data_IF_853031081620
#
_entry.id   IF_853031081620
#
_cell.length_a   1.000
_cell.length_b   1.000
_cell.length_c   1.000
_cell.angle_alpha   90.00
_cell.angle_beta   90.00
_cell.angle_gamma   90.00
#
_symmetry.space_group_name_H-M   'P 1'
#
loop_
_entity.id
_entity.type
_entity.pdbx_description
1 polymer ?
#
# COMPACT_ATOMS: atom_id res chain seq x y z
N UNK A 1 -4.94 17.72 -1.13
CA UNK A 1 -6.02 17.70 -2.24
C UNK A 1 -7.34 17.64 -1.60
N UNK A 2 -8.26 18.52 -2.40
CA UNK A 2 -9.50 18.39 -2.13
C UNK A 2 -10.59 17.38 -2.27
N UNK A 3 -9.97 16.64 -3.45
CA UNK A 3 -10.56 15.67 -3.91
C UNK A 3 -10.44 14.22 -3.71
N UNK A 4 -11.22 13.21 -2.86
CA UNK A 4 -10.70 11.88 -2.35
C UNK A 4 -10.31 11.09 -3.23
N UNK A 5 -11.51 10.66 -4.34
CA UNK A 5 -10.91 9.94 -5.63
C UNK A 5 -9.06 10.34 -6.46
N UNK A 6 -8.59 9.39 -6.65
CA UNK A 6 -7.39 9.56 -7.77
C UNK A 6 -7.45 10.12 -8.68
N UNK A 7 -6.38 11.17 -9.08
CA UNK A 7 -6.39 12.03 -10.44
C UNK A 7 -6.51 13.15 -9.60
N UNK A 8 -6.67 13.82 -8.64
CA UNK A 8 -7.00 15.06 -8.45
C UNK A 8 -5.12 15.69 -8.56
N UNK A 9 -5.07 17.06 -8.64
CA UNK A 9 -3.80 18.09 -8.16
C UNK A 9 -3.27 17.79 -7.01
N UNK A 10 -1.80 17.34 -6.77
CA UNK A 10 -1.40 17.56 -5.38
C UNK A 10 -1.04 19.25 -5.38
N UNK A 11 -1.08 19.72 -3.62
CA UNK A 11 -0.87 21.06 -3.60
C UNK A 11 0.84 20.92 -2.88
N UNK A 12 1.43 19.72 -2.88
CA UNK A 12 2.64 19.32 -2.38
C UNK A 12 2.53 17.74 -1.78
N UNK A 13 3.74 17.67 -0.85
CA UNK A 13 3.86 15.98 -0.60
C UNK A 13 3.62 16.27 0.70
N UNK A 14 2.99 15.49 1.19
CA UNK A 14 2.53 14.76 2.72
C UNK A 14 3.38 14.53 3.51
N UNK A 15 3.38 14.97 4.57
CA UNK A 15 4.53 15.14 5.82
C UNK A 15 4.91 13.25 6.45
N UNK A 16 6.20 12.76 6.41
CA UNK A 16 6.05 11.16 6.49
C UNK A 16 7.53 11.67 6.95
N UNK A 17 8.71 10.05 6.73
CA UNK A 17 9.80 10.03 7.07
C UNK A 17 10.47 10.88 6.31
N UNK A 18 10.83 10.82 4.79
CA UNK A 18 10.77 11.78 4.39
C UNK A 18 9.72 12.68 3.20
N UNK A 19 9.65 13.62 2.83
CA UNK A 19 8.25 14.60 1.92
C UNK A 19 7.96 13.52 1.13
N UNK A 20 6.76 12.96 1.19
CA UNK A 20 5.73 12.35 0.08
C UNK A 20 5.98 10.90 0.70
N UNK A 21 7.05 10.39 1.37
CA UNK A 21 7.29 8.82 2.19
C UNK A 21 6.86 8.32 3.32
N UNK A 22 6.27 7.73 3.14
CA UNK A 22 5.79 7.17 4.57
C UNK A 22 5.67 5.21 4.83
N UNK A 23 5.89 4.58 5.75
CA UNK A 23 5.73 2.94 6.16
C UNK A 23 4.54 2.83 6.23
N UNK A 24 4.13 1.65 5.99
CA UNK A 24 3.06 0.78 5.95
C UNK A 24 2.82 0.84 7.40
N UNK A 25 3.21 0.58 8.49
CA UNK A 25 3.02 -0.08 9.66
C UNK A 25 2.57 1.55 10.62
N UNK A 26 2.90 2.54 9.87
CA UNK A 26 2.66 4.09 10.24
C UNK A 26 1.07 4.35 9.63
N UNK A 27 1.05 4.09 8.07
CA UNK A 27 0.28 4.52 7.24
C UNK A 27 -1.22 3.63 7.79
N UNK A 28 -1.16 2.53 7.68
CA UNK A 28 -2.55 1.71 8.44
C UNK A 28 -3.16 1.72 9.47
N UNK A 29 -3.02 2.91 10.59
CA UNK A 29 -3.07 3.42 11.55
C UNK A 29 -3.89 4.82 11.44
N UNK A 30 -2.71 5.95 10.75
CA UNK A 30 -2.67 7.11 10.48
C UNK A 30 -3.59 7.70 9.58
N UNK A 31 -4.14 6.93 8.25
CA UNK A 31 -4.31 6.99 7.63
C UNK A 31 -4.91 6.05 6.76
N UNK A 32 -5.71 5.23 7.19
CA UNK A 32 -6.23 3.94 6.68
C UNK A 32 -6.76 4.13 5.51
N UNK A 33 -7.08 3.05 4.06
CA UNK A 33 -7.50 2.75 3.36
C UNK A 33 -8.88 2.93 3.40
N UNK A 34 -9.02 3.99 2.03
CA UNK A 34 -10.88 4.30 2.05
C UNK A 34 -11.07 3.99 0.30
N UNK A 35 -10.57 3.15 -0.40
CA UNK A 35 -10.62 2.72 -1.88
C UNK A 35 -9.53 2.00 -2.36
N UNK A 36 -9.97 1.38 -3.55
CA UNK A 36 -9.02 0.52 -4.25
C UNK A 36 -8.95 1.23 -6.01
N UNK A 37 -8.11 1.50 -6.67
CA UNK A 37 -7.70 2.17 -7.98
C UNK A 37 -6.46 1.00 -8.14
N UNK A 38 -6.81 -0.12 -9.74
CA UNK A 38 -5.72 -0.23 -10.38
C UNK A 38 -4.71 -0.90 -9.78
N UNK A 39 -5.54 -2.06 -8.78
CA UNK A 39 -4.96 -3.29 -8.15
C UNK A 39 -4.05 -2.79 -7.21
N UNK A 40 -4.32 -1.23 -6.49
CA UNK A 40 -4.05 -1.00 -5.08
C UNK A 40 -4.71 -0.64 -4.37
N UNK A 41 -4.40 0.16 -3.06
CA UNK A 41 -5.39 0.91 -2.15
C UNK A 41 -4.92 2.21 -1.73
N UNK A 42 -5.95 3.24 -2.16
CA UNK A 42 -5.27 4.42 -1.48
C UNK A 42 -6.44 4.92 -0.66
N UNK A 43 -5.87 5.77 0.28
CA UNK A 43 -6.48 6.54 1.72
C UNK A 43 -6.51 8.25 1.43
N UNK A 44 -7.76 8.75 1.50
CA UNK A 44 -7.44 10.44 1.76
C UNK A 44 -7.98 10.69 3.06
N UNK A 45 -7.54 10.88 3.72
CA UNK A 45 -7.17 11.58 5.53
C UNK A 45 -7.12 12.86 5.31
N UNK A 46 -7.96 14.19 5.80
CA UNK A 46 -7.83 15.27 6.14
C UNK A 46 -7.15 15.91 4.44
N UNK A 47 -5.99 16.16 4.75
CA UNK A 47 -5.34 17.01 3.51
C UNK A 47 -4.35 16.30 2.94
N UNK A 48 -3.78 15.37 3.26
CA UNK A 48 -3.65 14.17 2.82
C UNK A 48 -3.93 12.74 2.01
N UNK A 49 -3.04 12.59 0.81
CA UNK A 49 -3.41 11.84 -0.02
C UNK A 49 -2.78 10.65 0.15
N UNK A 50 -2.44 8.62 0.42
CA UNK A 50 -1.57 8.02 0.22
C UNK A 50 -2.14 7.01 -1.01
N UNK A 51 -1.25 6.14 -1.35
CA UNK A 51 -1.15 5.00 -1.89
C UNK A 51 -0.39 4.05 -1.15
N UNK A 52 -0.40 3.04 -0.99
CA UNK A 52 0.00 2.17 -0.50
C UNK A 52 -0.22 0.38 -0.74
N UNK A 53 0.32 -0.31 -0.47
CA UNK A 53 -0.47 -1.85 -0.46
C UNK A 53 -0.96 -2.73 1.23
N UNK A 54 -2.01 -3.02 0.95
CA UNK A 54 -2.73 -3.49 2.05
C UNK A 54 -2.64 -5.32 2.07
N UNK A 55 -2.35 -6.18 3.04
CA UNK A 55 -2.57 -7.66 2.69
C UNK A 55 -3.47 -8.10 1.65
N UNK A 56 -4.93 -7.11 1.47
CA UNK A 56 -5.95 -7.62 0.77
C UNK A 56 -5.28 -7.51 -1.22
N UNK A 57 -4.36 -5.94 -1.51
CA UNK A 57 -4.08 -5.81 -2.59
C UNK A 57 -2.76 -6.73 -2.88
N UNK A 58 -1.69 -7.16 -1.71
CA UNK A 58 -1.29 -7.81 -1.98
C UNK A 58 -1.52 -9.39 -1.98
N UNK A 59 -2.90 -10.02 -1.64
CA UNK A 59 -3.25 -11.11 -2.21
C UNK A 59 -3.83 -11.15 -3.75
N UNK A 60 -4.33 -10.22 -3.61
CA UNK A 60 -4.95 -9.82 -5.52
C UNK A 60 -3.39 -10.17 -6.40
N UNK A 61 -1.95 -9.38 -6.14
CA UNK A 61 -1.14 -9.60 -6.99
C UNK A 61 -0.17 -10.44 -7.03
N UNK A 62 -0.37 -11.30 -6.07
CA UNK A 62 0.31 -12.72 -5.50
C UNK A 62 -0.95 -14.01 -6.55
N UNK A 63 -1.75 -13.81 -6.32
CA UNK A 63 -2.78 -13.92 -7.53
C UNK A 63 -2.36 -14.18 -8.83
N UNK A 64 -1.98 -12.47 -8.81
CA UNK A 64 -2.10 -12.50 -10.53
C UNK A 64 -0.35 -12.76 -10.76
N UNK A 65 0.51 -13.20 -9.98
CA UNK A 65 2.16 -13.22 -10.33
C UNK A 65 1.98 -15.13 -10.21
N UNK A 66 1.00 -15.55 -9.97
CA UNK A 66 1.34 -17.13 -9.98
C UNK A 66 0.05 -17.26 -11.44
N UNK A 67 -0.49 -16.76 -11.74
CA UNK A 67 -1.25 -16.81 -12.78
C UNK A 67 -0.37 -16.48 -14.21
N UNK A 68 0.31 -15.56 -14.20
CA UNK A 68 1.37 -15.06 -14.79
C UNK A 68 2.36 -16.03 -14.92
N UNK A 69 2.38 -17.10 -14.17
CA UNK A 69 4.15 -17.84 -13.71
C UNK A 69 5.03 -17.57 -13.46
N UNK A 70 5.26 -16.19 -12.45
CA UNK A 70 6.30 -15.63 -12.38
C UNK A 70 6.99 -16.30 -10.80
N UNK A 71 8.45 -16.54 -10.90
CA UNK A 71 9.27 -17.12 -10.26
C UNK A 71 9.01 -16.56 -8.81
N UNK A 72 8.37 -15.32 -8.41
CA UNK A 72 7.88 -14.78 -6.86
C UNK A 72 7.94 -13.30 -6.62
N UNK A 73 8.00 -12.73 -5.52
CA UNK A 73 7.46 -11.76 -5.32
C UNK A 73 8.60 -10.98 -4.23
N UNK A 74 8.81 -9.89 -4.06
CA UNK A 74 10.19 -9.07 -3.97
C UNK A 74 8.98 -7.61 -3.05
N UNK A 75 9.20 -7.18 -1.48
CA UNK A 75 8.68 -6.11 -1.70
C UNK A 75 9.66 -5.06 -0.65
N UNK A 76 9.88 -4.11 -0.64
CA UNK A 76 10.65 -3.01 -0.48
C UNK A 76 10.08 -2.17 0.66
N UNK A 77 10.23 -2.44 2.00
CA UNK A 77 11.53 -3.19 3.13
C UNK A 77 10.33 -3.87 4.07
N UNK A 78 11.17 -4.55 4.88
CA UNK A 78 11.05 -4.98 5.91
C UNK A 78 10.63 -4.57 6.86
N UNK A 79 11.40 -3.21 7.30
CA UNK A 79 11.20 -2.22 7.63
C UNK A 79 9.66 -1.51 8.13
N UNK A 80 9.45 -1.38 6.97
CA UNK A 80 8.19 -0.89 6.03
C UNK A 80 7.07 -1.66 6.85
N UNK A 81 6.84 -2.97 6.83
CA UNK A 81 5.52 -3.46 7.67
C UNK A 81 5.72 -3.91 9.35
N UNK A 82 4.50 -4.17 9.40
CA UNK A 82 3.96 -4.34 11.33
C UNK A 82 5.00 -4.83 12.18
N UNK A 83 5.00 -5.31 13.27
CA UNK A 83 5.11 -5.83 14.12
C UNK A 83 5.22 -7.48 13.84
N UNK A 84 4.38 -7.73 13.16
CA UNK A 84 3.62 -9.38 13.32
C UNK A 84 3.86 -9.65 11.72
N UNK A 85 4.24 -8.53 10.85
CA UNK A 85 4.73 -8.65 9.45
C UNK A 85 3.41 -9.43 8.22
N UNK A 86 3.08 -8.62 8.59
CA UNK A 86 1.69 -8.99 7.68
C UNK A 86 1.96 -8.65 6.14
N UNK A 87 2.66 -7.93 5.73
CA UNK A 87 2.73 -7.41 4.41
C UNK A 87 3.02 -8.78 4.15
N UNK A 88 4.38 -9.09 4.32
CA UNK A 88 5.59 -10.70 4.36
C UNK A 88 4.51 -12.08 4.34
N UNK A 89 3.28 -11.61 5.32
CA UNK A 89 2.68 -12.91 5.53
C UNK A 89 1.90 -12.77 4.17
N UNK A 90 1.15 -11.84 4.13
CA UNK A 90 0.16 -11.91 2.83
C UNK A 90 1.19 -12.05 1.69
N UNK A 91 2.16 -12.05 1.09
CA UNK A 91 2.95 -12.68 0.10
C UNK A 91 3.69 -14.20 0.37
N UNK A 92 3.93 -14.53 1.53
CA UNK A 92 4.11 -16.24 1.74
C UNK A 92 3.26 -17.09 1.42
N UNK A 93 1.47 -16.56 1.94
CA UNK A 93 0.20 -17.13 1.68
C UNK A 93 0.22 -17.26 0.49
N UNK A 94 0.20 -15.62 -0.34
CA UNK A 94 -0.41 -16.12 -1.70
C UNK A 94 0.25 -16.06 -2.64
N UNK A 95 1.55 -16.65 -2.67
CA UNK A 95 3.01 -17.24 -3.20
C UNK A 95 2.74 -18.80 -2.92
N UNK A 96 2.61 -19.43 -1.75
CA UNK A 96 2.12 -21.13 -2.12
C UNK A 96 0.96 -21.32 -2.81
#
# INVERSE_FOLDING_TARGET
MTQSAPGGTATGPAAGIEPGNQYYKVLKTTCPATGTVGGTAYAHCGNNWWSYDTPATVGTKTAWAKSQGLGGAFFWEFNGDTANGELVTAINSGLK
#
